data_IF_401357608434
#
_entry.id   IF_401357608434
#
_cell.length_a   1.000
_cell.length_b   1.000
_cell.length_c   1.000
_cell.angle_alpha   90.00
_cell.angle_beta   90.00
_cell.angle_gamma   90.00
#
_symmetry.space_group_name_H-M   'P 1'
#
loop_
_entity.id
_entity.type
_entity.pdbx_description
1 polymer ?
#
# COMPACT_ATOMS: atom_id res chain seq x y z
N UNK A 1 5.69 -3.47 -37.10
CA UNK A 1 4.83 -4.37 -36.57
C UNK A 1 3.74 -3.56 -35.72
N UNK A 2 2.73 -4.38 -35.29
CA UNK A 2 1.83 -4.31 -34.15
C UNK A 2 1.98 -4.37 -33.01
N UNK A 3 1.91 -3.01 -31.96
CA UNK A 3 2.46 -3.68 -30.92
C UNK A 3 0.94 -4.01 -29.90
N UNK A 4 0.92 -5.21 -29.71
CA UNK A 4 -0.37 -5.68 -29.01
C UNK A 4 -0.30 -5.23 -27.76
N UNK A 5 -1.02 -3.97 -27.57
CA UNK A 5 -1.33 -3.64 -26.23
C UNK A 5 -2.54 -4.35 -25.67
N UNK A 6 -1.71 -5.25 -24.65
CA UNK A 6 -2.47 -6.31 -23.80
C UNK A 6 -3.27 -5.47 -22.51
N UNK A 7 -4.73 -5.29 -22.38
CA UNK A 7 -4.68 -4.99 -20.80
C UNK A 7 -4.87 -5.68 -19.57
N UNK A 8 -4.40 -5.22 -18.80
CA UNK A 8 -4.12 -5.62 -17.56
C UNK A 8 -5.20 -7.24 -16.80
N UNK A 9 -6.25 -7.21 -17.40
CA UNK A 9 -7.89 -8.10 -17.48
C UNK A 9 -7.24 -9.14 -18.57
N UNK A 10 -6.63 -9.14 -18.95
CA UNK A 10 -6.04 -10.17 -20.30
C UNK A 10 -5.34 -10.93 -19.96
N UNK A 11 -3.90 -9.90 -19.02
CA UNK A 11 -2.79 -10.35 -19.06
C UNK A 11 -2.86 -11.47 -17.49
N UNK A 12 -3.79 -10.97 -16.90
CA UNK A 12 -4.74 -11.96 -15.84
C UNK A 12 -5.25 -13.10 -15.89
N UNK A 13 -5.65 -12.99 -17.04
CA UNK A 13 -6.45 -13.95 -17.31
C UNK A 13 -5.56 -15.48 -18.32
N UNK A 14 -4.84 -14.79 -18.87
CA UNK A 14 -3.91 -15.87 -19.73
C UNK A 14 -3.56 -16.20 -18.56
N UNK A 15 -2.81 -15.68 -17.41
CA UNK A 15 -2.27 -15.89 -15.96
C UNK A 15 -2.92 -17.36 -15.29
N UNK A 16 -4.19 -16.98 -15.21
CA UNK A 16 -4.93 -17.97 -14.76
C UNK A 16 -5.22 -19.36 -15.80
N UNK A 17 -4.91 -19.47 -16.86
CA UNK A 17 -5.01 -20.36 -17.88
C UNK A 17 -3.97 -21.38 -17.77
N UNK A 18 -2.63 -20.66 -16.87
CA UNK A 18 -1.60 -21.25 -16.86
C UNK A 18 -1.39 -22.68 -15.81
N UNK A 19 -0.47 -23.48 -16.32
CA UNK A 19 -0.36 -24.96 -15.80
C UNK A 19 -0.04 -24.48 -13.75
N UNK A 20 0.08 -25.07 -13.02
CA UNK A 20 0.85 -24.26 -11.76
C UNK A 20 2.33 -24.28 -11.89
N UNK A 21 2.81 -25.35 -12.05
CA UNK A 21 4.15 -24.82 -12.43
C UNK A 21 4.64 -24.01 -13.71
N UNK A 22 3.78 -23.68 -14.07
CA UNK A 22 4.28 -22.41 -15.34
C UNK A 22 4.02 -20.86 -14.61
N UNK A 23 3.07 -20.80 -13.70
CA UNK A 23 2.34 -20.04 -12.76
C UNK A 23 3.50 -19.77 -11.83
N UNK A 24 4.46 -20.64 -10.90
CA UNK A 24 5.23 -20.15 -10.18
C UNK A 24 6.96 -20.03 -10.95
N UNK A 25 6.76 -20.38 -12.42
CA UNK A 25 7.78 -19.64 -12.71
C UNK A 25 7.93 -18.01 -13.13
N UNK A 26 6.17 -18.02 -14.08
CA UNK A 26 6.03 -16.17 -14.05
C UNK A 26 6.52 -15.59 -13.08
N UNK A 27 5.66 -16.05 -11.55
CA UNK A 27 5.38 -15.40 -10.40
C UNK A 27 7.29 -15.05 -9.79
N UNK A 28 7.84 -16.05 -10.12
CA UNK A 28 9.29 -16.14 -9.59
C UNK A 28 10.05 -15.22 -10.88
N UNK A 29 10.06 -15.28 -11.46
CA UNK A 29 10.37 -14.36 -12.67
C UNK A 29 10.15 -12.41 -11.96
N UNK A 30 8.71 -12.48 -12.43
CA UNK A 30 7.98 -11.18 -12.12
C UNK A 30 8.66 -10.71 -10.47
N UNK A 31 8.87 -12.08 -9.51
CA UNK A 31 9.18 -11.04 -8.40
C UNK A 31 10.49 -10.93 -8.14
N UNK A 32 11.34 -11.06 -9.16
CA UNK A 32 12.93 -11.10 -9.50
C UNK A 32 12.86 -9.93 -10.07
N UNK A 33 12.10 -9.48 -10.92
CA UNK A 33 12.26 -8.15 -11.44
C UNK A 33 12.02 -6.86 -10.66
N UNK A 34 10.39 -7.14 -9.91
CA UNK A 34 10.63 -6.45 -8.67
C UNK A 34 11.18 -6.19 -7.77
N UNK A 35 11.99 -7.60 -7.07
CA UNK A 35 12.90 -7.23 -6.54
C UNK A 35 14.35 -6.05 -7.08
N UNK A 36 14.24 -6.19 -8.19
CA UNK A 36 15.68 -5.85 -8.92
C UNK A 36 15.50 -4.23 -8.97
N UNK A 37 13.92 -3.76 -9.03
CA UNK A 37 13.35 -2.49 -8.81
C UNK A 37 13.47 -1.94 -7.35
N UNK A 38 13.19 -2.25 -6.20
CA UNK A 38 12.85 -1.92 -5.62
C UNK A 38 14.35 -1.91 -4.82
N UNK A 39 15.47 -2.54 -5.29
CA UNK A 39 17.26 -2.46 -5.11
C UNK A 39 17.37 -1.48 -5.79
N UNK A 40 16.52 -0.62 -6.33
CA UNK A 40 16.86 0.67 -7.42
C UNK A 40 16.17 2.12 -6.91
N UNK A 41 15.20 1.73 -5.79
CA UNK A 41 14.77 2.55 -5.22
C UNK A 41 15.34 3.95 -4.42
N UNK A 42 16.01 4.79 -5.34
CA UNK A 42 15.88 5.96 -4.80
C UNK A 42 15.75 6.32 -3.28
N UNK A 43 15.33 6.08 -2.52
CA UNK A 43 15.02 6.52 -0.97
C UNK A 43 15.90 7.85 -0.68
N UNK A 44 14.98 8.90 -0.54
CA UNK A 44 15.46 10.08 -0.09
C UNK A 44 16.37 9.60 1.14
N UNK A 45 17.27 10.48 2.15
CA UNK A 45 18.16 10.30 3.36
C UNK A 45 17.30 10.43 4.26
N UNK A 46 16.35 10.67 4.93
CA UNK A 46 15.29 10.79 6.17
C UNK A 46 14.59 9.88 5.99
N UNK A 47 13.90 9.00 4.79
CA UNK A 47 13.04 7.96 4.71
C UNK A 47 13.76 6.71 4.90
N UNK A 48 15.40 6.71 4.49
CA UNK A 48 16.10 5.50 4.21
C UNK A 48 16.61 5.51 6.26
N UNK A 49 16.52 6.30 6.74
CA UNK A 49 16.79 6.78 8.03
C UNK A 49 15.73 6.13 9.05
N UNK A 50 14.85 6.67 8.78
CA UNK A 50 13.18 5.92 9.31
C UNK A 50 13.56 4.80 9.03
N UNK A 51 13.49 3.78 8.11
CA UNK A 51 13.77 2.76 7.86
C UNK A 51 14.51 2.01 8.53
N UNK A 52 15.52 2.33 8.55
CA UNK A 52 16.92 1.69 9.27
C UNK A 52 16.82 1.67 10.68
N UNK A 53 15.93 2.76 11.01
CA UNK A 53 16.42 3.63 12.58
C UNK A 53 16.16 2.26 13.28
N UNK A 54 17.13 1.68 14.49
CA UNK A 54 17.58 0.68 14.70
C UNK A 54 16.62 0.91 16.45
N UNK A 55 15.88 -0.16 16.41
CA UNK A 55 14.04 0.12 17.44
C UNK A 55 14.98 -0.63 18.48
N UNK A 56 15.71 0.07 19.35
CA UNK A 56 16.86 -0.16 20.50
C UNK A 56 15.86 -0.38 21.91
N UNK A 57 15.24 0.81 21.89
CA UNK A 57 14.52 1.06 22.94
C UNK A 57 12.79 0.46 23.09
N UNK A 58 12.41 -0.18 23.92
CA UNK A 58 11.15 0.08 24.22
C UNK A 58 10.64 1.25 24.30
N UNK A 59 9.57 1.59 23.13
CA UNK A 59 9.26 2.81 23.36
C UNK A 59 8.21 2.65 24.59
N UNK A 60 8.03 4.21 25.30
CA UNK A 60 8.04 3.99 26.53
C UNK A 60 6.05 3.85 26.06
N UNK A 61 5.57 3.03 27.47
CA UNK A 61 4.04 3.04 27.36
C UNK A 61 3.64 3.79 26.95
N UNK A 62 2.58 3.94 25.79
CA UNK A 62 1.93 5.51 24.71
C UNK A 62 0.71 5.33 26.45
N UNK A 63 1.09 6.45 27.41
CA UNK A 63 -0.04 6.58 28.49
C UNK A 63 -1.39 7.27 27.49
N UNK A 64 -2.41 6.12 26.79
CA UNK A 64 -3.63 6.43 26.98
C UNK A 64 -4.24 6.79 28.47
N UNK A 65 -4.46 8.25 27.93
CA UNK A 65 -4.92 8.75 29.24
C UNK A 65 -6.50 8.09 28.73
N UNK A 66 -7.25 7.70 30.36
CA UNK A 66 -8.40 7.15 29.76
C UNK A 66 -9.89 8.09 29.35
N UNK A 67 -9.17 9.40 29.22
CA UNK A 67 -9.93 10.13 28.39
C UNK A 67 -10.58 9.10 27.53
N UNK A 68 -12.24 9.57 27.20
CA UNK A 68 -12.95 8.92 26.20
C UNK A 68 -12.35 9.41 25.20
N UNK A 69 -11.79 9.29 23.92
CA UNK A 69 -11.91 10.22 22.56
C UNK A 69 -12.74 11.33 22.85
N UNK A 70 -12.27 12.44 22.41
CA UNK A 70 -13.30 13.82 22.40
C UNK A 70 -14.00 13.56 21.67
N UNK A 71 -15.24 13.92 22.41
CA UNK A 71 -16.77 14.09 21.50
C UNK A 71 -16.57 14.45 20.25
N UNK A 72 -16.69 13.71 19.07
CA UNK A 72 -16.77 14.14 17.64
C UNK A 72 -17.49 15.27 17.13
N UNK A 73 -17.14 15.87 16.27
CA UNK A 73 -18.50 17.27 15.89
C UNK A 73 -19.13 16.34 15.23
N UNK A 74 -20.30 16.70 15.38
CA UNK A 74 -21.47 16.23 14.53
C UNK A 74 -21.27 15.90 12.68
N UNK A 75 -21.30 15.12 12.51
CA UNK A 75 -21.57 15.18 10.65
C UNK A 75 -22.69 14.62 10.30
N UNK A 76 -22.69 15.20 9.26
CA UNK A 76 -23.72 15.23 8.04
C UNK A 76 -23.53 14.52 6.40
N UNK A 77 -24.68 13.61 6.12
CA UNK A 77 -24.05 13.34 4.87
C UNK A 77 -25.18 13.66 3.61
N UNK A 78 -24.38 14.59 2.50
CA UNK A 78 -25.27 15.35 1.44
C UNK A 78 -24.49 14.71 -0.11
N UNK A 79 -25.25 13.73 -0.13
CA UNK A 79 -25.11 13.25 -1.45
C UNK A 79 -24.26 14.01 -2.32
N UNK A 80 -24.77 15.86 -2.66
CA UNK A 80 -24.16 16.56 -3.41
C UNK A 80 -22.39 16.81 -3.23
N UNK A 81 -22.45 17.28 -2.17
CA UNK A 81 -21.16 17.92 -0.79
C UNK A 81 -20.36 16.87 -0.22
N UNK A 82 -20.80 15.68 0.01
CA UNK A 82 -20.13 14.42 0.80
C UNK A 82 -20.32 14.33 2.44
N UNK A 83 -19.61 14.30 3.26
CA UNK A 83 -19.55 14.32 4.31
C UNK A 83 -19.38 15.92 5.26
N UNK A 84 -20.58 16.30 5.91
CA UNK A 84 -20.51 17.69 6.17
C UNK A 84 -20.15 17.75 7.48
N UNK A 85 -19.18 18.60 8.57
CA UNK A 85 -19.05 18.82 9.79
C UNK A 85 -19.89 19.60 10.37
N UNK A 86 -20.90 19.70 11.02
CA UNK A 86 -21.34 20.96 11.24
C UNK A 86 -20.44 20.73 12.26
N UNK A 87 -20.63 22.89 12.86
CA UNK A 87 -20.11 23.27 13.42
C UNK A 87 -21.35 23.68 14.88
N UNK A 88 -20.86 23.62 16.16
CA UNK A 88 -21.84 23.37 17.02
C UNK A 88 -22.74 25.19 17.26
#
# INVERSE_FOLDING_TARGET
MPSLELTLEQVIDLVKQLSPKKKQVVFSALYKDLVADCSNLKLDWETKEWLEANLIDELPPYEWEEEIPPEGKPVRYDPNIGLIVDED
#
